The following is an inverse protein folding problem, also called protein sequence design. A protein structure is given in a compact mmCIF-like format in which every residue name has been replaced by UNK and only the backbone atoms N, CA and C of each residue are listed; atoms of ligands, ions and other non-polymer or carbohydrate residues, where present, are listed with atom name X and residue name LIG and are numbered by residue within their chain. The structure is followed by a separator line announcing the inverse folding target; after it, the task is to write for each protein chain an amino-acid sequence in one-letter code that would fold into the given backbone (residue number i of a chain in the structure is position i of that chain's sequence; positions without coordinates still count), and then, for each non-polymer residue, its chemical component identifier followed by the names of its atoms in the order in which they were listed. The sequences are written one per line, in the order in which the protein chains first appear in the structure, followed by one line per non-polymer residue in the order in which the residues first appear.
data_IF_731224337877
#
_entry.id   IF_731224337877
#
_cell.length_a   1.000
_cell.length_b   1.000
_cell.length_c   1.000
_cell.angle_alpha   90.00
_cell.angle_beta   90.00
_cell.angle_gamma   90.00
#
_symmetry.space_group_name_H-M   'P 1'
#
loop_
_entity.id
_entity.type
_entity.pdbx_description
1 polymer ?
#
# COMPACT_ATOMS: atom_id res chain seq x y z
N UNK A 1 -9.56 -2.49 11.47
CA UNK A 1 -7.91 -2.66 10.66
C UNK A 1 -7.86 -1.14 9.98
N UNK A 2 -7.16 -0.36 9.76
CA UNK A 2 -6.82 0.39 9.05
C UNK A 2 -6.22 0.15 7.79
N UNK A 3 -6.21 0.65 6.27
CA UNK A 3 -6.21 -0.06 5.37
C UNK A 3 -4.38 0.07 5.01
N UNK A 4 -3.40 0.93 6.24
CA UNK A 4 -2.04 0.99 6.59
C UNK A 4 -1.89 -0.64 6.52
N UNK A 5 -2.58 -1.54 7.95
CA UNK A 5 -2.48 -2.50 8.65
C UNK A 5 -2.92 -3.61 7.23
N UNK A 6 -4.01 -3.23 6.88
CA UNK A 6 -4.37 -4.33 5.07
C UNK A 6 -2.85 -3.97 4.33
N UNK A 7 -2.68 -2.73 4.00
CA UNK A 7 -1.78 -3.31 3.01
C UNK A 7 -0.23 -3.84 3.66
N UNK A 8 0.28 -3.44 5.05
CA UNK A 8 1.35 -4.00 5.17
C UNK A 8 0.97 -6.09 5.71
N UNK A 9 0.02 -6.16 5.62
CA UNK A 9 -0.80 -7.71 5.97
C UNK A 9 -0.80 -8.47 4.12
N UNK A 10 -1.04 -7.61 3.18
CA UNK A 10 -0.75 -7.72 1.84
C UNK A 10 0.58 -8.11 1.34
N UNK A 11 0.98 -7.29 1.80
CA UNK A 11 2.65 -7.10 1.67
C UNK A 11 3.57 -8.39 1.88
N UNK A 12 3.46 -8.44 3.20
CA UNK A 12 4.17 -9.58 3.96
C UNK A 12 3.56 -11.04 3.80
N UNK A 13 2.13 -11.28 3.16
CA UNK A 13 1.33 -12.67 2.34
C UNK A 13 2.11 -12.88 1.30
N UNK A 14 2.36 -11.65 0.51
CA UNK A 14 2.70 -11.77 -0.75
C UNK A 14 4.44 -11.90 -1.40
N UNK A 15 4.89 -11.35 -0.20
CA UNK A 15 6.35 -11.17 -0.27
C UNK A 15 6.58 -9.88 -1.00
N UNK A 16 5.86 -8.98 -1.08
CA UNK A 16 5.65 -7.84 -2.10
C UNK A 16 7.04 -6.74 -1.64
N UNK A 17 7.35 -5.90 -2.40
CA UNK A 17 8.23 -5.07 -1.96
C UNK A 17 7.77 -3.51 -2.18
N UNK A 18 8.46 -2.79 -1.71
CA UNK A 18 7.20 -1.21 -2.63
C UNK A 18 7.52 -0.70 -4.01
N UNK A 19 8.49 -1.60 -4.43
CA UNK A 19 8.48 -1.42 -6.12
C UNK A 19 7.85 -1.93 -6.33
N UNK A 20 7.60 -3.11 -6.40
CA UNK A 20 6.33 -4.12 -7.11
C UNK A 20 4.85 -3.40 -6.55
N UNK A 21 4.81 -3.42 -5.40
CA UNK A 21 3.50 -2.61 -4.46
C UNK A 21 3.07 -0.95 -5.44
N UNK A 22 4.14 -0.51 -6.00
CA UNK A 22 4.02 0.60 -6.64
C UNK A 22 3.74 0.38 -8.11
N UNK A 23 4.47 -0.91 -8.57
CA UNK A 23 4.08 -1.11 -10.05
C UNK A 23 2.55 -1.99 -10.02
N UNK A 24 1.77 -2.92 -9.32
CA UNK A 24 0.62 -3.25 -9.23
C UNK A 24 0.04 -2.07 -9.33
N UNK A 25 -0.05 -0.94 -8.70
CA UNK A 25 -1.04 -0.25 -8.35
C UNK A 25 -0.79 0.98 -9.30
N UNK A 26 -0.01 1.13 -10.42
CA UNK A 26 0.70 1.96 -11.35
C UNK A 26 0.70 3.35 -10.34
N UNK A 27 1.57 3.39 -9.34
CA UNK A 27 1.67 4.67 -8.57
C UNK A 27 3.09 4.81 -8.34
N UNK A 28 3.65 6.11 -8.01
CA UNK A 28 5.15 6.23 -7.55
C UNK A 28 5.42 5.52 -6.54
N UNK A 29 6.77 4.88 -6.23
CA UNK A 29 7.08 4.70 -4.76
C UNK A 29 7.16 5.25 -4.02
N UNK A 30 7.64 6.89 -4.38
CA UNK A 30 7.31 7.53 -3.39
C UNK A 30 5.89 7.85 -2.28
N UNK A 31 5.23 7.20 -3.33
CA UNK A 31 4.01 7.47 -2.44
C UNK A 31 2.94 6.62 -1.93
N UNK A 32 3.55 5.23 -2.31
CA UNK A 32 3.59 3.95 -1.24
C UNK A 32 4.66 4.32 0.18
N UNK A 33 5.58 4.99 -0.13
CA UNK A 33 6.73 5.18 0.75
C UNK A 33 6.04 6.27 1.49
N UNK A 34 4.98 7.22 1.32
CA UNK A 34 4.11 8.30 2.55
C UNK A 34 2.89 7.58 2.75
N UNK A 35 2.65 6.43 2.18
CA UNK A 35 1.56 5.53 2.72
C UNK A 35 1.95 4.44 4.01
N UNK A 36 3.44 4.50 4.22
CA UNK A 36 3.81 3.60 5.38
C UNK A 36 4.25 4.39 6.24
N UNK A 37 4.25 5.33 6.45
CA UNK A 37 4.66 6.98 7.04
C UNK A 37 4.12 6.34 8.05
N UNK A 38 4.77 6.54 9.26
CA UNK A 38 3.58 7.10 10.67
C UNK A 38 2.98 7.93 10.37
N UNK A 39 1.45 8.13 11.11
CA UNK A 39 0.57 8.76 11.05
C UNK A 39 0.62 10.63 11.74
N UNK A 40 1.94 10.34 12.33
CA UNK A 40 2.42 11.84 12.85
C UNK A 40 3.31 12.43 12.06
N UNK A 41 3.68 11.92 10.60
CA UNK A 41 4.82 12.06 9.53
C UNK A 41 3.73 13.23 8.99
N UNK A 42 4.65 15.09 8.95
CA UNK A 42 3.75 15.61 8.27
C UNK A 42 3.90 14.99 6.62
N UNK A 43 4.59 14.21 6.06
CA UNK A 43 4.03 13.56 4.86
C UNK A 43 3.67 12.46 4.41
N UNK A 44 2.76 11.43 6.12
CA UNK A 44 1.92 10.88 6.07
C UNK A 44 1.05 10.90 4.84
N UNK A 45 0.33 9.83 4.39
CA UNK A 45 -1.02 10.29 3.39
C UNK A 45 -1.28 8.77 3.76
N UNK A 46 -2.87 9.07 3.61
CA UNK A 46 -3.86 8.12 4.05
C UNK A 46 -4.09 6.71 2.64
N UNK A 47 -3.85 5.85 2.76
CA UNK A 47 -4.43 5.34 2.03
C UNK A 47 -5.55 4.82 0.78
N UNK A 48 -5.74 5.40 -0.16
CA UNK A 48 -7.27 5.48 -0.82
C UNK A 48 -7.54 3.86 -0.42
N UNK A 49 -8.96 4.23 -0.25
CA UNK A 49 -9.64 2.52 -0.54
C UNK A 49 -9.59 1.98 -1.50
N UNK A 50 -9.23 3.03 -2.48
CA UNK A 50 -9.31 2.06 -4.38
C UNK A 50 -8.21 1.46 -4.35
N UNK A 51 -7.41 1.93 -3.59
CA UNK A 51 -5.86 1.27 -3.83
C UNK A 51 -5.80 -0.34 -3.10
N UNK A 52 -6.33 -0.55 -1.85
CA UNK A 52 -6.33 -1.99 -1.25
C UNK A 52 -7.39 -2.64 -2.00
N UNK A 53 -8.11 -2.54 -2.77
CA UNK A 53 -9.23 -2.95 -3.36
C UNK A 53 -8.70 -3.62 -4.93
N UNK A 54 -7.70 -2.57 -5.16
CA UNK A 54 -7.29 -2.75 -6.94
C UNK A 54 -6.12 -4.02 -6.42
N UNK A 55 -5.28 -3.85 -5.14
CA UNK A 55 -4.48 -5.30 -5.12
C UNK A 55 -5.10 -6.26 -4.72
N UNK A 56 -6.42 -6.01 -3.91
CA UNK A 56 -7.27 -7.38 -3.84
C UNK A 56 -7.32 -8.07 -4.82
N UNK A 57 -8.15 -7.18 -6.08
CA UNK A 57 -8.56 -7.73 -7.14
C UNK A 57 -7.37 -8.25 -7.97
N UNK A 58 -5.65 -7.64 -7.95
CA UNK A 58 -4.45 -8.07 -9.27
C UNK A 58 -4.13 -9.10 -8.24
N UNK A 59 -4.46 -9.38 -7.01
CA UNK A 59 -3.63 -10.69 -6.08
C UNK A 59 -4.60 -11.56 -5.98
N UNK A 60 -5.89 -11.47 -6.51
CA UNK A 60 -6.90 -12.86 -6.28
C UNK A 60 -7.18 -12.99 -4.97
N UNK A 61 -7.29 -11.79 -3.70
CA UNK A 61 -7.40 -11.93 -2.64
C UNK A 61 -9.21 -11.63 -1.91
#
# INVERSE_FOLDING_TARGET
MNNRDRLIEIMAENSLDRVELAQLLSVKKKDIDRWLLSNESASHKEIPDMAIELLQYKLDL
#
